data_IF_905208150034
#
_entry.id   IF_905208150034
#
_cell.length_a   1.000
_cell.length_b   1.000
_cell.length_c   1.000
_cell.angle_alpha   90.00
_cell.angle_beta   90.00
_cell.angle_gamma   90.00
#
_symmetry.space_group_name_H-M   'P 1'
#
loop_
_entity.id
_entity.type
_entity.pdbx_description
1 polymer ?
#
# COMPACT_ATOMS: atom_id res chain seq x y z
N UNK A 1 -7.90 32.52 -68.63
CA UNK A 1 -7.17 33.29 -67.85
C UNK A 1 -7.34 34.20 -66.84
N UNK A 2 -7.68 33.58 -65.12
CA UNK A 2 -8.22 34.12 -64.10
C UNK A 2 -7.03 34.35 -63.00
N UNK A 3 -7.13 35.92 -62.57
CA UNK A 3 -5.83 35.92 -61.83
C UNK A 3 -6.37 35.64 -60.01
N UNK A 4 -6.31 35.01 -59.35
CA UNK A 4 -6.25 35.03 -58.24
C UNK A 4 -6.21 36.53 -57.23
N UNK A 5 -6.93 37.13 -56.82
CA UNK A 5 -6.66 38.40 -56.21
C UNK A 5 -6.14 38.02 -54.52
N UNK A 6 -5.43 38.17 -54.45
CA UNK A 6 -5.03 37.97 -52.95
C UNK A 6 -5.20 39.27 -52.41
N UNK A 7 -6.34 38.94 -51.34
CA UNK A 7 -6.79 39.88 -50.34
C UNK A 7 -5.80 40.19 -49.26
N UNK A 8 -4.91 40.83 -49.35
CA UNK A 8 -3.67 41.33 -47.89
C UNK A 8 -4.81 41.61 -46.52
N UNK A 9 -5.12 40.53 -45.99
CA UNK A 9 -5.58 41.15 -44.12
C UNK A 9 -4.46 42.08 -43.81
N UNK A 10 -5.07 43.22 -43.61
CA UNK A 10 -4.02 44.48 -43.38
C UNK A 10 -4.60 44.43 -41.24
N UNK A 11 -2.91 43.60 -40.96
CA UNK A 11 -3.35 43.61 -39.40
C UNK A 11 -3.32 45.08 -38.64
N UNK A 12 -4.45 45.43 -38.47
CA UNK A 12 -4.61 46.80 -37.79
C UNK A 12 -3.93 46.43 -36.39
N UNK A 13 -2.23 47.97 -36.19
CA UNK A 13 -1.77 47.76 -35.01
C UNK A 13 -2.39 48.13 -33.90
N UNK A 14 -2.41 47.33 -32.71
CA UNK A 14 -3.71 47.46 -31.99
C UNK A 14 -3.31 48.90 -31.22
N UNK A 15 -3.94 49.32 -30.41
CA UNK A 15 -3.63 50.70 -30.21
C UNK A 15 -3.21 50.52 -28.99
N UNK A 16 -2.49 51.53 -28.53
CA UNK A 16 -0.89 51.72 -27.27
C UNK A 16 -2.12 51.30 -26.14
N UNK A 17 -3.20 51.49 -25.64
CA UNK A 17 -4.27 51.54 -24.63
C UNK A 17 -4.17 49.57 -24.71
N UNK A 18 -4.73 49.11 -25.73
CA UNK A 18 -4.99 47.66 -26.34
C UNK A 18 -3.60 47.29 -25.57
N UNK A 19 -2.96 47.49 -26.47
CA UNK A 19 -1.17 46.41 -25.75
C UNK A 19 -0.88 46.84 -24.48
N UNK A 20 -1.22 47.59 -23.71
CA UNK A 20 -0.74 48.41 -22.27
C UNK A 20 -1.45 47.16 -21.47
N UNK A 21 -3.23 46.92 -21.42
CA UNK A 21 -4.12 46.28 -21.51
C UNK A 21 -3.55 44.84 -21.32
N UNK A 22 -2.94 44.42 -22.44
CA UNK A 22 -2.62 42.82 -22.49
C UNK A 22 -1.50 42.87 -21.95
N UNK A 23 -0.56 43.80 -21.85
CA UNK A 23 0.66 43.54 -20.96
C UNK A 23 0.36 43.47 -19.64
N UNK A 24 -0.01 44.29 -18.87
CA UNK A 24 -0.94 44.08 -17.45
C UNK A 24 -1.11 43.19 -17.11
N UNK A 25 -2.44 42.35 -18.12
CA UNK A 25 -2.76 41.07 -17.72
C UNK A 25 -2.43 39.88 -18.04
N UNK A 26 -0.91 40.12 -19.07
CA UNK A 26 -0.19 39.00 -18.72
C UNK A 26 1.00 39.01 -17.60
N UNK A 27 1.43 40.22 -16.96
CA UNK A 27 1.93 40.71 -15.93
C UNK A 27 1.18 39.78 -14.64
N UNK A 28 -0.04 40.20 -14.76
CA UNK A 28 -0.97 39.62 -13.87
C UNK A 28 -1.07 38.12 -13.29
N UNK A 29 -1.67 37.31 -14.82
CA UNK A 29 -1.60 35.79 -15.13
C UNK A 29 -0.40 34.93 -14.67
N UNK A 30 1.15 35.96 -14.79
CA UNK A 30 2.32 35.52 -14.61
C UNK A 30 2.54 35.37 -12.99
N UNK A 31 1.81 36.53 -12.52
CA UNK A 31 2.28 37.17 -10.89
C UNK A 31 1.40 36.06 -10.21
N UNK A 32 0.07 35.45 -10.73
CA UNK A 32 -0.82 34.69 -9.88
C UNK A 32 -0.49 32.94 -10.03
N UNK A 33 0.08 32.79 -11.80
CA UNK A 33 0.95 31.77 -11.76
C UNK A 33 2.35 31.18 -10.31
N UNK A 34 2.71 32.48 -10.34
CA UNK A 34 4.00 31.92 -9.73
C UNK A 34 3.60 32.18 -8.14
N UNK A 35 2.41 32.88 -7.58
CA UNK A 35 2.01 32.90 -6.69
C UNK A 35 1.57 31.52 -6.02
N UNK A 36 1.08 30.83 -6.87
CA UNK A 36 0.09 30.08 -6.43
C UNK A 36 1.12 28.75 -6.83
N UNK A 37 2.19 28.50 -7.87
CA UNK A 37 3.37 27.35 -7.52
C UNK A 37 4.44 27.78 -6.91
N UNK A 38 4.66 28.85 -6.73
CA UNK A 38 6.29 29.01 -6.35
C UNK A 38 6.55 28.12 -4.70
N UNK A 39 5.50 27.62 -4.01
CA UNK A 39 5.31 27.30 -2.81
C UNK A 39 5.83 25.62 -3.32
N UNK A 40 5.79 24.98 -4.44
CA UNK A 40 5.59 23.83 -4.85
C UNK A 40 7.07 23.88 -5.43
N UNK A 41 7.71 24.98 -6.20
CA UNK A 41 9.00 25.01 -6.53
C UNK A 41 10.23 25.62 -5.65
N UNK A 42 9.82 26.78 -4.94
CA UNK A 42 11.05 26.76 -3.98
C UNK A 42 10.38 27.47 -2.59
N UNK A 43 10.80 26.75 -1.17
CA UNK A 43 10.38 27.65 -0.37
C UNK A 43 10.50 28.80 0.15
N UNK A 44 11.96 29.12 -0.25
CA UNK A 44 12.77 30.19 -0.35
C UNK A 44 12.29 31.33 -1.75
N UNK A 45 11.49 31.25 -2.48
CA UNK A 45 10.66 32.18 -3.78
C UNK A 45 9.27 32.66 -2.89
N UNK A 46 9.00 31.43 -1.95
CA UNK A 46 7.30 31.71 -1.03
C UNK A 46 8.23 33.19 0.16
N UNK A 47 8.80 33.28 0.58
CA UNK A 47 9.47 34.26 0.91
C UNK A 47 9.61 35.87 0.49
N UNK A 48 9.56 35.59 -0.73
CA UNK A 48 9.66 36.96 -1.22
C UNK A 48 8.27 37.66 -1.85
N UNK A 49 7.18 36.58 -1.84
CA UNK A 49 6.06 36.96 -2.06
C UNK A 49 5.26 37.60 -0.43
N UNK A 50 4.40 38.87 -0.75
CA UNK A 50 3.53 39.54 0.29
C UNK A 50 2.91 38.01 1.24
N UNK A 51 3.24 38.04 2.64
CA UNK A 51 2.96 37.03 3.31
C UNK A 51 1.23 37.12 3.52
N UNK A 52 0.71 37.02 2.68
CA UNK A 52 -1.16 37.17 2.80
C UNK A 52 -1.87 35.92 3.19
N UNK A 53 -1.21 34.76 2.47
CA UNK A 53 -1.88 33.55 3.63
C UNK A 53 -0.70 32.43 3.77
N UNK A 54 -0.83 32.17 4.84
CA UNK A 54 -0.05 31.15 5.62
C UNK A 54 -0.66 29.93 4.98
N UNK A 55 -1.53 29.40 4.85
CA UNK A 55 -2.00 28.38 4.07
C UNK A 55 -1.52 28.03 2.33
N UNK A 56 -1.15 29.34 1.27
CA UNK A 56 -1.01 28.65 0.32
C UNK A 56 0.62 28.66 0.87
N UNK A 57 1.43 29.40 1.43
CA UNK A 57 2.74 29.08 1.76
C UNK A 57 2.64 27.43 2.00
N UNK A 58 2.25 27.05 2.80
CA UNK A 58 2.39 25.77 3.98
C UNK A 58 1.96 24.83 2.41
N UNK A 59 1.07 24.27 1.25
CA UNK A 59 1.19 23.73 0.15
C UNK A 59 2.45 22.65 -0.55
N UNK A 60 3.59 23.58 -0.19
CA UNK A 60 4.75 22.94 -0.57
C UNK A 60 5.34 22.31 0.41
N UNK A 61 4.65 22.58 1.57
CA UNK A 61 5.71 21.96 2.44
C UNK A 61 5.59 20.54 2.75
N UNK A 62 4.67 19.94 2.73
CA UNK A 62 4.57 18.27 3.13
C UNK A 62 6.02 17.74 1.84
N UNK A 63 6.29 18.02 0.68
CA UNK A 63 6.84 17.92 0.30
C UNK A 63 8.22 17.44 0.37
N UNK A 64 8.90 19.04 0.93
CA UNK A 64 10.26 19.21 1.28
C UNK A 64 10.33 18.88 2.63
N UNK A 65 9.12 18.57 3.46
CA UNK A 65 9.16 18.25 5.15
C UNK A 65 9.09 16.03 4.61
N UNK A 66 9.02 15.48 3.52
CA UNK A 66 8.91 14.51 3.63
C UNK A 66 10.36 13.75 3.06
N UNK A 67 11.55 14.63 2.62
CA UNK A 67 12.44 14.58 2.68
C UNK A 67 13.07 13.93 4.67
N UNK A 68 13.69 12.84 4.18
CA UNK A 68 14.38 12.44 5.32
C UNK A 68 15.25 12.59 5.61
N UNK A 69 16.23 13.64 4.74
CA UNK A 69 17.34 14.43 5.44
C UNK A 69 16.77 15.30 5.63
N UNK A 70 16.18 16.08 5.76
CA UNK A 70 15.75 17.35 5.97
C UNK A 70 15.30 17.69 7.11
N UNK A 71 15.90 18.16 8.20
CA UNK A 71 15.00 18.78 9.78
C UNK A 71 14.15 19.86 9.48
N UNK A 72 12.74 19.43 9.87
CA UNK A 72 12.15 21.01 10.15
C UNK A 72 12.64 21.84 10.79
N UNK A 73 12.81 23.01 10.12
CA UNK A 73 13.01 23.97 10.86
C UNK A 73 12.22 24.88 11.66
N UNK A 74 12.20 25.30 12.83
CA UNK A 74 11.87 26.72 13.53
C UNK A 74 10.82 27.05 12.59
N UNK A 75 11.02 27.96 11.71
CA UNK A 75 10.71 29.03 10.82
C UNK A 75 9.79 28.01 9.81
N UNK A 76 9.58 26.35 9.64
CA UNK A 76 8.98 26.09 8.72
C UNK A 76 7.60 25.51 9.24
N UNK A 77 8.02 25.35 11.05
CA UNK A 77 7.12 24.49 12.39
C UNK A 77 6.21 26.08 12.11
N UNK A 78 6.62 27.46 12.97
CA UNK A 78 5.79 28.30 13.39
C UNK A 78 5.01 28.43 12.00
N UNK A 79 5.57 28.43 10.31
CA UNK A 79 4.84 28.88 9.31
C UNK A 79 3.54 27.95 9.03
N UNK A 80 3.58 26.73 9.72
CA UNK A 80 2.46 25.65 9.78
C UNK A 80 1.68 25.90 10.69
N UNK A 81 1.92 26.19 11.74
CA UNK A 81 1.04 26.65 12.96
C UNK A 81 0.02 27.99 12.76
N UNK A 82 0.46 28.60 11.78
CA UNK A 82 -0.15 29.63 11.81
C UNK A 82 -0.93 29.56 10.08
N UNK A 83 -0.47 28.49 9.59
CA UNK A 83 -1.45 28.07 8.42
C UNK A 83 -2.56 27.02 9.14
N UNK A 84 -2.37 26.13 10.13
CA UNK A 84 -3.38 25.58 10.81
C UNK A 84 -4.60 26.70 11.62
N UNK A 85 -4.19 27.49 11.83
CA UNK A 85 -5.19 28.79 12.14
C UNK A 85 -5.73 29.51 11.36
N UNK A 86 -5.33 29.87 10.18
CA UNK A 86 -5.97 30.51 8.53
C UNK A 86 -6.61 29.64 8.34
N UNK A 87 -6.13 27.92 8.05
CA UNK A 87 -6.98 27.07 7.40
C UNK A 87 -7.23 25.91 8.22
N UNK A 88 -8.10 25.44 8.68
CA UNK A 88 -8.20 24.26 9.65
C UNK A 88 -8.34 22.78 9.07
N UNK A 89 -8.97 23.17 7.94
CA UNK A 89 -8.97 22.15 6.91
C UNK A 89 -7.90 21.77 6.21
N UNK A 90 -7.47 22.49 6.09
CA UNK A 90 -5.79 21.76 5.54
C UNK A 90 -4.83 21.08 6.05
N UNK A 91 -4.51 19.95 5.42
CA UNK A 91 -3.46 18.90 6.08
C UNK A 91 -2.29 19.23 6.00
N UNK A 92 -2.00 20.26 5.17
CA UNK A 92 0.01 20.36 5.27
C UNK A 92 0.00 20.66 6.28
N UNK A 93 -0.33 21.94 7.27
CA UNK A 93 0.02 22.01 8.57
C UNK A 93 0.22 20.71 9.32
N UNK A 94 -0.82 20.08 9.46
CA UNK A 94 -1.09 18.87 10.10
C UNK A 94 0.46 17.80 9.72
N UNK A 95 0.80 17.71 8.49
CA UNK A 95 1.40 16.81 7.85
C UNK A 95 3.05 17.31 8.34
N UNK A 96 3.57 18.15 8.21
CA UNK A 96 4.71 19.28 8.52
C UNK A 96 4.96 19.15 10.07
N UNK A 97 4.02 19.29 10.91
CA UNK A 97 3.74 19.26 11.91
C UNK A 97 4.28 17.38 13.26
N UNK A 98 3.95 16.85 12.15
CA UNK A 98 3.68 15.10 12.83
C UNK A 98 5.36 14.97 12.25
N UNK A 99 6.21 15.67 11.34
CA UNK A 99 7.17 15.29 11.26
C UNK A 99 8.39 16.04 12.10
N UNK A 100 8.04 16.81 12.26
CA UNK A 100 9.09 17.85 13.31
C UNK A 100 8.90 16.69 14.48
N UNK A 101 7.59 16.02 15.18
CA UNK A 101 7.17 15.70 16.51
C UNK A 101 8.17 14.19 16.15
N UNK A 102 8.05 13.33 14.89
CA UNK A 102 8.91 12.33 14.87
C UNK A 102 10.33 12.77 14.73
N UNK A 103 10.63 13.87 14.59
CA UNK A 103 12.09 13.81 14.60
C UNK A 103 12.41 14.79 15.79
N UNK A 104 11.88 14.99 17.03
CA UNK A 104 11.53 15.17 18.17
C UNK A 104 11.80 13.98 19.16
N UNK A 105 11.27 12.86 18.50
CA UNK A 105 11.07 10.94 19.22
C UNK A 105 9.97 11.08 19.78
N UNK A 106 8.96 12.01 19.33
CA UNK A 106 7.77 11.72 20.15
C UNK A 106 6.86 11.08 18.86
N UNK A 107 6.88 9.95 18.91
CA UNK A 107 6.08 9.24 17.85
C UNK A 107 4.63 8.96 17.74
N UNK A 108 4.04 9.05 19.02
CA UNK A 108 2.78 8.97 19.37
C UNK A 108 1.92 10.37 18.92
N UNK A 109 2.48 11.54 18.89
CA UNK A 109 1.95 12.45 18.54
C UNK A 109 2.24 13.15 16.88
N UNK A 110 3.44 12.81 16.57
CA UNK A 110 3.70 12.21 14.89
C UNK A 110 2.50 11.26 14.51
N UNK A 111 1.86 10.18 15.10
CA UNK A 111 0.69 9.72 14.56
C UNK A 111 -0.43 10.54 14.75
N UNK A 112 -0.71 10.56 15.75
CA UNK A 112 -2.02 11.88 15.76
C UNK A 112 -2.30 12.81 14.98
N UNK A 113 -1.04 13.71 14.46
CA UNK A 113 -1.37 15.02 13.56
C UNK A 113 -1.07 13.71 12.27
N UNK A 114 -0.32 13.18 11.96
CA UNK A 114 -0.16 12.00 10.52
C UNK A 114 -1.60 11.57 10.59
N UNK A 115 -2.40 10.92 11.15
CA UNK A 115 -3.95 10.48 10.81
C UNK A 115 -4.86 11.63 10.53
N UNK A 116 -4.61 13.13 11.12
CA UNK A 116 -5.32 14.27 10.97
C UNK A 116 -5.23 14.63 9.78
N UNK A 117 -3.61 14.67 9.09
CA UNK A 117 -3.45 14.75 7.88
C UNK A 117 -4.35 14.16 6.95
N UNK A 118 -4.37 12.80 7.29
CA UNK A 118 -5.07 11.82 6.54
C UNK A 118 -6.43 11.96 6.43
N UNK A 119 -6.96 12.25 7.44
CA UNK A 119 -8.51 12.97 7.70
C UNK A 119 -8.94 13.78 6.63
N UNK A 120 -8.29 15.00 6.34
CA UNK A 120 -7.85 15.73 5.91
C UNK A 120 -7.62 15.90 3.87
N UNK A 121 -7.16 15.09 3.76
CA UNK A 121 -7.05 14.48 2.64
C UNK A 121 -6.54 12.59 2.51
N UNK A 122 -7.59 12.21 2.65
CA UNK A 122 -7.47 10.70 2.61
C UNK A 122 -6.65 10.07 1.23
N UNK A 123 -6.82 10.75 0.12
CA UNK A 123 -5.90 10.20 -1.03
C UNK A 123 -4.84 10.85 -1.79
N UNK A 124 -4.08 11.31 0.02
CA UNK A 124 -2.69 11.98 -0.41
C UNK A 124 -1.94 10.76 0.06
N UNK A 125 -0.95 10.22 -0.55
CA UNK A 125 -0.10 8.58 -0.51
C UNK A 125 0.96 9.12 0.20
N UNK A 126 2.01 9.76 0.33
CA UNK A 126 2.43 10.01 1.29
C UNK A 126 2.46 10.56 2.92
N UNK A 127 1.22 10.86 3.13
CA UNK A 127 0.86 10.72 4.08
C UNK A 127 0.21 9.23 4.93
N UNK A 128 -0.07 8.49 3.75
CA UNK A 128 0.17 6.83 4.12
C UNK A 128 1.16 6.21 4.23
N UNK A 129 2.05 6.06 3.72
CA UNK A 129 3.51 5.98 3.36
C UNK A 129 4.23 6.22 4.77
N UNK A 130 3.87 7.49 5.26
CA UNK A 130 4.69 7.87 6.93
C UNK A 130 3.81 7.00 8.09
N UNK A 131 2.46 6.97 7.72
CA UNK A 131 1.74 6.45 8.93
C UNK A 131 2.26 4.53 8.72
N UNK A 132 2.52 4.09 7.63
CA UNK A 132 2.49 2.58 7.55
C UNK A 132 4.08 2.95 8.23
N UNK A 133 5.16 3.31 8.08
CA UNK A 133 6.58 3.47 8.79
C UNK A 133 6.02 3.46 10.30
N UNK A 134 5.41 4.81 10.75
CA UNK A 134 5.05 4.99 11.97
C UNK A 134 4.25 4.03 12.63
N UNK A 135 2.96 3.66 12.30
CA UNK A 135 2.83 1.93 12.76
C UNK A 135 3.75 0.66 13.01
N UNK A 136 4.15 0.57 11.96
CA UNK A 136 5.71 -0.06 11.90
C UNK A 136 6.27 -0.30 13.36
N UNK A 137 7.12 1.06 13.19
CA UNK A 137 7.65 1.40 14.83
C UNK A 137 7.04 1.23 15.93
N UNK A 138 5.77 1.66 16.11
CA UNK A 138 4.83 1.69 17.16
C UNK A 138 4.01 0.24 17.14
N UNK A 139 4.37 -0.97 16.85
CA UNK A 139 3.78 -2.20 16.79
C UNK A 139 2.17 -2.05 16.28
N UNK A 140 1.88 -0.98 15.54
CA UNK A 140 0.41 -0.77 15.33
C UNK A 140 -0.08 -1.91 14.55
N UNK A 141 -0.11 -2.63 14.52
CA UNK A 141 -0.13 -3.72 12.98
C UNK A 141 -1.27 -3.62 12.67
N UNK A 142 -2.78 -3.81 13.93
CA UNK A 142 -3.97 -3.43 12.57
C UNK A 142 -4.11 -2.13 11.56
N UNK A 143 -3.54 -0.81 11.94
CA UNK A 143 -3.25 -0.09 11.22
C UNK A 143 -2.95 0.23 10.32
N UNK A 144 -1.30 -0.49 10.51
CA UNK A 144 -0.47 -0.67 9.25
C UNK A 144 -1.09 -1.57 7.93
N UNK A 145 -2.03 -2.95 8.54
CA UNK A 145 -2.19 -3.46 7.37
C UNK A 145 -3.50 -2.37 6.87
N UNK A 146 -4.22 -2.00 7.72
CA UNK A 146 -5.30 -0.98 6.92
C UNK A 146 -4.67 -0.54 6.09
N UNK A 147 -3.82 0.61 6.11
CA UNK A 147 -3.06 1.42 5.32
C UNK A 147 -2.09 0.73 4.03
N UNK A 148 -1.48 -0.70 4.30
CA UNK A 148 -1.02 -1.05 3.10
C UNK A 148 -2.20 -1.80 2.50
N UNK A 149 -3.16 -2.49 2.79
CA UNK A 149 -4.17 -2.64 2.28
C UNK A 149 -4.91 -1.69 1.03
N UNK A 150 -4.87 -0.56 1.62
CA UNK A 150 -5.43 0.61 0.65
C UNK A 150 -4.35 0.65 -0.33
N UNK A 151 -2.91 1.02 -0.21
CA UNK A 151 -1.65 0.98 -1.12
C UNK A 151 -1.92 -0.60 -2.25
N UNK A 152 -1.97 -1.30 -2.17
CA UNK A 152 -1.89 -2.63 -2.75
C UNK A 152 -3.31 -2.75 -3.89
N UNK A 153 -4.59 -2.29 -3.19
CA UNK A 153 -5.79 -1.99 -3.95
C UNK A 153 -5.52 -0.80 -5.15
N UNK A 154 -4.69 -0.03 -4.97
CA UNK A 154 -4.38 0.97 -5.76
C UNK A 154 -3.29 0.50 -7.22
N UNK A 155 -2.35 0.24 -6.59
CA UNK A 155 -1.38 0.13 -7.40
C UNK A 155 -0.22 -1.75 -6.91
N UNK A 156 -0.65 -2.61 -7.67
CA UNK A 156 -0.53 -4.07 -7.54
C UNK A 156 0.72 -4.15 -7.84
N UNK A 157 1.79 -3.51 -8.66
CA UNK A 157 2.96 -3.11 -9.07
C UNK A 157 3.72 -3.10 -7.08
N UNK A 158 3.21 -2.72 -6.03
CA UNK A 158 3.71 -2.38 -5.56
C UNK A 158 3.75 -4.05 -4.37
N UNK A 159 2.79 -4.67 -4.76
CA UNK A 159 2.98 -5.94 -4.01
C UNK A 159 3.95 -7.12 -4.22
N UNK A 160 4.60 -6.31 -4.86
CA UNK A 160 6.44 -7.23 -5.29
C UNK A 160 7.22 -6.86 -3.91
N UNK A 161 7.45 -5.67 -3.65
CA UNK A 161 7.93 -5.05 -2.29
C UNK A 161 7.44 -5.35 -1.29
N UNK A 162 5.90 -5.30 -1.32
CA UNK A 162 5.19 -5.15 0.57
C UNK A 162 4.77 -6.55 0.13
N UNK A 163 4.55 -7.21 0.06
CA UNK A 163 4.33 -8.28 0.58
C UNK A 163 5.41 -9.59 0.90
N UNK A 164 6.82 -9.13 0.71
CA UNK A 164 7.69 -9.67 1.39
C UNK A 164 8.09 -9.40 3.18
N UNK A 165 7.77 -8.40 2.85
CA UNK A 165 7.69 -7.15 4.05
C UNK A 165 6.54 -7.34 5.08
N UNK A 166 5.76 -7.87 4.60
CA UNK A 166 4.67 -8.38 5.37
C UNK A 166 4.71 -9.62 5.43
N UNK A 167 5.42 -10.52 5.34
CA UNK A 167 5.74 -12.31 5.44
C UNK A 167 6.43 -12.18 6.65
N UNK A 168 7.12 -11.35 6.79
CA UNK A 168 7.84 -11.19 8.16
C UNK A 168 7.47 -11.21 9.21
N UNK A 169 6.72 -10.23 9.19
CA UNK A 169 5.38 -10.22 10.55
C UNK A 169 4.92 -11.80 11.08
N UNK A 170 4.87 -12.86 10.10
CA UNK A 170 4.60 -14.20 10.47
C UNK A 170 5.34 -14.40 11.34
N UNK A 171 6.30 -14.11 11.85
CA UNK A 171 7.27 -14.50 13.02
C UNK A 171 6.63 -13.78 14.43
N UNK A 172 6.55 -12.47 14.21
CA UNK A 172 5.89 -11.91 15.50
C UNK A 172 4.24 -12.32 16.01
N UNK A 173 4.00 -12.86 16.95
CA UNK A 173 2.34 -13.51 17.27
C UNK A 173 1.46 -12.35 17.08
N UNK A 174 1.76 -11.21 17.38
CA UNK A 174 1.17 -9.82 17.13
C UNK A 174 0.47 -9.61 15.66
N UNK A 175 1.82 -9.77 14.87
CA UNK A 175 1.90 -9.55 13.19
C UNK A 175 1.04 -10.75 13.27
N UNK A 176 0.99 -11.82 13.51
CA UNK A 176 0.30 -13.10 12.89
C UNK A 176 -1.21 -13.06 13.36
N UNK A 177 -1.84 -12.47 14.27
CA UNK A 177 -3.17 -12.19 14.90
C UNK A 177 -3.45 -11.42 13.67
N UNK A 178 -2.75 -10.09 13.25
CA UNK A 178 -3.27 -8.82 12.67
C UNK A 178 -3.34 -9.70 11.28
N UNK A 179 -2.28 -9.67 10.53
CA UNK A 179 -2.31 -10.60 9.41
C UNK A 179 -3.81 -11.45 9.23
N UNK A 180 -3.72 -12.24 10.16
CA UNK A 180 -4.86 -13.29 10.15
C UNK A 180 -6.33 -12.80 10.07
N UNK A 181 -6.76 -11.20 10.91
CA UNK A 181 -7.30 -10.38 10.60
C UNK A 181 -8.38 -10.17 9.22
N UNK A 182 -7.10 -9.45 9.05
CA UNK A 182 -7.17 -8.81 7.34
C UNK A 182 -7.13 -9.91 6.23
N UNK A 183 -6.10 -10.59 6.53
CA UNK A 183 -6.23 -11.81 5.39
C UNK A 183 -7.77 -13.04 5.80
N UNK A 184 -8.47 -12.49 6.26
CA UNK A 184 -9.69 -12.90 7.12
C UNK A 184 -10.93 -12.58 5.89
N UNK A 185 -10.71 -11.35 5.42
CA UNK A 185 -11.21 -10.51 5.08
C UNK A 185 -11.80 -10.72 3.63
N UNK A 186 -10.44 -11.49 3.14
CA UNK A 186 -10.48 -12.07 1.70
C UNK A 186 -9.81 -10.42 0.89
N UNK A 187 -9.12 -9.83 1.52
CA UNK A 187 -8.37 -8.91 -0.13
C UNK A 187 -8.13 -9.63 -1.32
N UNK A 188 -7.34 -8.63 -1.83
CA UNK A 188 -7.25 -9.02 -3.38
C UNK A 188 -5.92 -9.90 -3.29
N UNK A 189 -4.97 -9.36 -2.74
CA UNK A 189 -3.87 -9.25 -2.85
C UNK A 189 -3.43 -10.84 -1.57
N UNK A 190 -4.61 -11.52 -1.06
CA UNK A 190 -4.53 -12.57 -0.31
C UNK A 190 -3.90 -13.97 -1.00
N UNK A 191 -4.22 -14.31 -2.05
CA UNK A 191 -3.40 -15.67 -2.67
C UNK A 191 -1.92 -15.19 -3.09
N UNK A 192 -1.88 -13.94 -3.73
CA UNK A 192 -0.21 -13.63 -3.77
C UNK A 192 0.73 -13.82 -2.45
N UNK A 193 0.06 -13.08 -1.35
CA UNK A 193 0.30 -13.08 -0.04
C UNK A 193 1.39 -14.81 0.21
N UNK A 194 -0.02 -15.45 0.71
CA UNK A 194 0.85 -16.86 0.51
C UNK A 194 1.69 -17.66 -0.57
N UNK A 195 1.42 -17.77 -1.86
CA UNK A 195 2.94 -17.67 -2.51
C UNK A 195 4.12 -17.09 -2.56
N UNK A 196 3.76 -15.77 -2.09
CA UNK A 196 5.21 -15.04 -1.53
C UNK A 196 5.32 -15.58 -0.17
N UNK A 197 5.25 -15.68 0.81
CA UNK A 197 4.83 -16.37 2.09
C UNK A 197 5.55 -17.31 2.30
N UNK A 198 5.46 -18.65 1.35
CA UNK A 198 5.73 -20.15 0.94
C UNK A 198 7.35 -19.83 0.91
N UNK A 199 7.68 -18.49 -0.41
CA UNK A 199 9.08 -18.65 -0.70
C UNK A 199 10.12 -17.85 1.00
N UNK A 200 9.09 -17.47 1.62
CA UNK A 200 10.35 -16.35 2.64
C UNK A 200 10.88 -17.76 3.69
N UNK A 201 11.99 -17.22 4.13
CA UNK A 201 12.78 -18.21 5.27
C UNK A 201 11.80 -17.62 6.20
N UNK A 202 11.21 -19.10 6.93
CA UNK A 202 10.35 -19.07 8.01
C UNK A 202 9.54 -19.95 9.12
N UNK A 203 10.12 -20.23 9.84
CA UNK A 203 9.30 -21.43 10.72
C UNK A 203 8.38 -22.11 9.60
N UNK A 204 8.24 -23.57 9.68
CA UNK A 204 6.67 -24.56 9.27
C UNK A 204 5.65 -23.71 10.43
N UNK A 205 6.22 -23.95 11.61
CA UNK A 205 5.16 -23.53 12.54
C UNK A 205 4.44 -22.38 12.44
N UNK A 206 4.96 -20.93 12.38
CA UNK A 206 4.74 -19.66 11.99
C UNK A 206 3.56 -19.92 10.92
N UNK A 207 4.04 -20.46 9.69
CA UNK A 207 3.20 -20.54 8.73
C UNK A 207 1.61 -21.63 9.19
N UNK A 208 1.95 -22.32 9.77
CA UNK A 208 0.86 -22.71 10.11
C UNK A 208 0.35 -22.38 10.91
N UNK A 209 0.75 -21.42 11.98
CA UNK A 209 0.28 -20.83 12.96
C UNK A 209 -1.03 -19.77 12.35
N UNK A 210 -0.22 -18.99 11.61
CA UNK A 210 -0.99 -18.35 10.52
C UNK A 210 -2.47 -18.92 9.76
N UNK A 211 -1.98 -19.80 9.03
CA UNK A 211 -3.10 -20.71 8.00
C UNK A 211 -4.26 -20.88 9.20
N UNK A 212 -3.64 -21.40 10.64
CA UNK A 212 -5.09 -21.99 11.39
C UNK A 212 -5.18 -20.73 12.05
N UNK A 213 -5.19 -19.47 12.27
CA UNK A 213 -5.77 -18.41 12.76
C UNK A 213 -6.74 -17.86 11.91
N UNK A 214 -6.31 -17.98 10.18
CA UNK A 214 -6.85 -17.61 8.95
C UNK A 214 -8.30 -18.10 9.06
N UNK A 215 -7.77 -19.34 9.26
CA UNK A 215 -9.11 -20.81 8.68
C UNK A 215 -10.28 -20.48 10.04
N UNK A 216 -9.89 -20.38 11.50
CA UNK A 216 -10.64 -20.06 12.58
C UNK A 216 -11.21 -18.54 12.87
N UNK A 217 -10.67 -17.79 11.67
CA UNK A 217 -11.97 -16.39 11.50
C UNK A 217 -13.02 -16.70 10.28
N UNK A 218 -12.90 -17.89 9.61
CA UNK A 218 -13.98 -18.12 8.32
C UNK A 218 -15.06 -18.54 8.86
N UNK A 219 -16.39 -18.37 8.22
CA UNK A 219 -17.50 -19.00 8.26
C UNK A 219 -16.85 -20.91 8.19
N UNK A 220 -18.03 -21.42 9.31
CA UNK A 220 -18.11 -23.05 9.08
C UNK A 220 -18.16 -23.43 7.84
N UNK A 221 -17.22 -24.32 7.40
CA UNK A 221 -17.22 -25.15 5.26
C UNK A 221 -16.75 -24.53 5.21
N UNK A 222 -15.86 -23.18 5.72
CA UNK A 222 -15.14 -22.79 4.27
C UNK A 222 -13.46 -23.11 4.74
N UNK A 223 -13.25 -24.08 2.89
CA UNK A 223 -11.38 -24.10 3.33
C UNK A 223 -11.15 -23.73 2.20
N UNK A 224 -10.07 -22.40 2.28
CA UNK A 224 -9.57 -21.82 1.63
C UNK A 224 -8.44 -22.49 0.68
N UNK A 225 -8.09 -22.02 -0.23
CA UNK A 225 -6.88 -22.44 -1.88
C UNK A 225 -5.79 -22.17 -0.87
N UNK A 226 -5.55 -21.05 0.15
CA UNK A 226 -4.24 -20.76 0.46
C UNK A 226 -3.34 -21.55 1.29
N UNK A 227 -3.53 -22.80 1.79
CA UNK A 227 -3.57 -23.65 2.63
C UNK A 227 -2.62 -24.80 1.13
N UNK A 228 -3.54 -25.03 -0.11
CA UNK A 228 -2.77 -25.74 -0.92
C UNK A 228 -1.65 -25.32 -1.64
N UNK A 229 -1.72 -23.90 -2.08
CA UNK A 229 -1.23 -22.43 -2.69
C UNK A 229 0.38 -22.85 -1.74
N UNK A 230 0.40 -22.73 -0.77
CA UNK A 230 1.65 -22.67 0.22
C UNK A 230 2.27 -23.76 0.39
N UNK A 231 1.52 -24.68 -0.16
CA UNK A 231 2.30 -26.56 0.21
C UNK A 231 2.66 -26.43 -1.37
N UNK A 232 1.83 -25.58 -2.12
CA UNK A 232 2.62 -26.41 -3.66
C UNK A 232 3.98 -25.24 -3.86
N UNK A 233 4.05 -24.21 -3.20
CA UNK A 233 4.95 -23.30 -3.26
C UNK A 233 6.07 -24.13 -2.82
N UNK A 234 6.13 -24.85 -1.65
CA UNK A 234 7.17 -25.43 -0.76
C UNK A 234 7.53 -26.58 -1.82
N UNK A 235 6.75 -27.29 -1.99
CA UNK A 235 7.12 -28.25 -3.22
C UNK A 235 7.75 -27.75 -4.34
N UNK A 236 7.05 -26.78 -5.06
CA UNK A 236 8.34 -26.26 -5.86
C UNK A 236 9.71 -25.71 -5.90
N UNK A 237 9.82 -25.13 -4.24
CA UNK A 237 11.19 -25.04 -3.43
C UNK A 237 11.78 -26.08 -3.26
N UNK A 238 11.57 -27.42 -3.23
CA UNK A 238 12.06 -28.42 -3.38
C UNK A 238 12.18 -29.16 -1.61
N UNK A 239 10.91 -28.09 -1.06
CA UNK A 239 11.20 -28.10 0.79
C UNK A 239 10.17 -29.03 0.68
N UNK A 240 10.27 -30.61 0.76
CA UNK A 240 9.08 -31.50 0.59
C UNK A 240 9.10 -32.40 1.80
N UNK A 241 10.34 -31.94 2.69
CA UNK A 241 9.87 -32.40 4.12
C UNK A 241 8.98 -31.46 5.21
N UNK A 242 9.20 -29.82 5.06
CA UNK A 242 8.22 -29.18 5.72
C UNK A 242 7.12 -29.17 5.03
N UNK A 243 6.92 -29.01 3.23
CA UNK A 243 5.35 -29.04 3.16
C UNK A 243 4.86 -30.48 3.51
N UNK A 244 5.33 -31.81 3.70
CA UNK A 244 4.94 -33.02 4.21
C UNK A 244 4.51 -32.55 5.80
N UNK A 245 5.58 -32.10 6.87
CA UNK A 245 4.96 -31.99 7.77
C UNK A 245 4.06 -30.92 8.30
N UNK A 246 3.70 -29.90 7.02
CA UNK A 246 2.75 -28.77 7.40
C UNK A 246 1.16 -30.00 6.72
N UNK A 247 1.00 -30.55 6.02
CA UNK A 247 -0.27 -31.12 5.48
C UNK A 247 -0.45 -32.60 6.40
N UNK A 248 0.83 -32.84 6.83
CA UNK A 248 -0.01 -34.04 8.01
C UNK A 248 -0.77 -33.57 9.24
N UNK A 249 0.08 -32.08 9.38
CA UNK A 249 -1.17 -31.47 10.13
C UNK A 249 -2.26 -31.07 9.92
N UNK A 250 -2.55 -30.79 9.01
CA UNK A 250 -4.07 -30.46 8.33
C UNK A 250 -4.83 -31.39 8.28
N UNK A 251 -4.56 -32.82 8.07
CA UNK A 251 -4.95 -33.67 8.16
C UNK A 251 -5.98 -33.90 9.03
N UNK A 252 -7.01 -34.85 8.97
CA UNK A 252 -8.13 -34.94 10.13
C UNK A 252 -7.28 -36.47 11.34
N UNK A 253 -7.11 -36.49 12.63
CA UNK A 253 -6.77 -37.69 13.38
C UNK A 253 -6.74 -38.94 12.40
N UNK A 254 -8.26 -39.27 12.05
CA UNK A 254 -7.92 -40.74 11.68
C UNK A 254 -7.47 -41.19 10.23
N UNK A 255 -7.00 -39.90 9.53
CA UNK A 255 -6.07 -40.00 8.25
C UNK A 255 -4.74 -39.71 8.16
N UNK A 256 -4.41 -39.42 9.33
CA UNK A 256 -2.37 -38.92 9.68
C UNK A 256 -2.57 -40.60 10.04
N UNK A 257 -2.81 -41.39 10.78
CA UNK A 257 -2.72 -42.95 10.62
C UNK A 257 -2.67 -44.21 9.55
N UNK A 258 -3.30 -43.41 8.47
CA UNK A 258 -2.81 -43.95 7.42
C UNK A 258 -1.71 -43.26 6.07
N UNK A 259 -0.76 -42.23 6.64
CA UNK A 259 0.04 -41.80 5.90
C UNK A 259 1.40 -42.39 6.36
N UNK A 260 1.92 -43.60 6.25
CA UNK A 260 3.33 -45.00 6.65
C UNK A 260 3.78 -44.14 5.78
N UNK A 261 3.99 -44.42 4.36
CA UNK A 261 4.75 -44.19 3.28
C UNK A 261 3.53 -43.47 2.01
N UNK A 262 2.59 -43.75 1.68
CA UNK A 262 1.81 -43.41 0.31
C UNK A 262 0.57 -43.28 1.08
N UNK A 263 0.09 -42.14 1.09
CA UNK A 263 -1.25 -41.21 1.53
C UNK A 263 -2.39 -41.94 0.51
N UNK A 264 -3.36 -42.76 1.04
CA UNK A 264 -4.09 -43.46 -0.17
C UNK A 264 -4.11 -44.44 -1.28
N UNK A 265 -2.66 -45.04 -1.07
CA UNK A 265 -1.98 -46.13 -1.82
C UNK A 265 -2.91 -47.11 -2.25
N UNK A 266 -4.02 -47.01 -1.71
CA UNK A 266 -5.68 -48.66 -2.09
C UNK A 266 -6.12 -47.51 -3.27
N UNK A 267 -6.51 -45.89 -3.66
CA UNK A 267 -6.75 -45.27 -3.90
C UNK A 267 -8.73 -44.89 -3.73
N UNK A 268 -8.79 -45.66 -2.87
CA UNK A 268 -9.90 -45.04 -2.06
C UNK A 268 -10.82 -44.30 -2.21
N UNK A 269 -10.14 -43.18 -1.98
CA UNK A 269 -10.43 -41.60 -1.48
C UNK A 269 -9.96 -40.61 -2.78
N UNK A 270 -10.64 -39.98 -3.66
CA UNK A 270 -10.37 -38.87 -4.10
C UNK A 270 -9.73 -37.17 -3.46
N UNK A 271 -10.92 -37.52 -2.39
CA UNK A 271 -10.80 -36.36 -1.45
C UNK A 271 -9.52 -36.13 -0.95
N UNK A 272 -8.66 -36.58 -0.91
CA UNK A 272 -7.38 -35.92 -0.58
C UNK A 272 -6.73 -34.62 -0.49
N UNK A 273 -6.17 -33.92 0.29
CA UNK A 273 -6.35 -32.39 -0.06
C UNK A 273 -4.54 -32.66 -0.59
N UNK A 274 -4.37 -31.51 -1.97
CA UNK A 274 -3.28 -31.35 -2.72
C UNK A 274 -2.13 -30.45 -1.60
N UNK A 275 -1.01 -31.00 -1.73
CA UNK A 275 0.03 -31.67 -3.43
C UNK A 275 -0.23 -33.58 -2.91
N UNK A 276 0.05 -33.64 -1.48
CA UNK A 276 0.40 -35.07 -1.20
C UNK A 276 -0.80 -35.98 -2.18
N UNK A 277 -1.92 -35.51 -1.84
CA UNK A 277 -3.16 -36.54 -2.63
C UNK A 277 -3.36 -36.83 -4.06
N UNK A 278 -4.02 -38.13 -4.45
CA UNK A 278 -4.06 -38.42 -6.08
C UNK A 278 -5.03 -37.33 -6.66
N UNK A 279 -4.33 -36.84 -7.31
CA UNK A 279 -5.02 -35.74 -8.84
C UNK A 279 -5.05 -36.94 -10.18
N UNK A 280 -6.33 -36.74 -9.96
CA UNK A 280 -6.98 -37.72 -11.25
C UNK A 280 -6.91 -36.88 -12.58
N UNK A 281 -6.48 -36.37 -13.41
CA UNK A 281 -6.38 -35.56 -15.06
C UNK A 281 -6.82 -36.74 -14.97
N UNK A 282 -8.11 -35.92 -16.06
CA UNK A 282 -9.00 -36.18 -17.39
C UNK A 282 -8.29 -36.24 -18.27
N UNK A 283 -7.66 -36.56 -19.19
CA UNK A 283 -7.70 -36.65 -20.49
C UNK A 283 -8.42 -36.91 -21.42
N UNK A 284 -8.64 -36.67 -22.46
CA UNK A 284 -9.86 -37.21 -23.61
C UNK A 284 -9.41 -38.38 -24.00
N UNK A 285 -8.60 -39.23 -24.00
CA UNK A 285 -7.68 -40.63 -24.25
C UNK A 285 -8.29 -41.57 -23.20
N UNK A 286 -8.56 -40.79 -21.75
CA UNK A 286 -8.83 -41.81 -20.70
C UNK A 286 -9.55 -41.81 -19.49
N UNK A 287 -10.30 -42.38 -19.33
CA UNK A 287 -11.15 -41.81 -17.92
C UNK A 287 -10.76 -42.90 -16.97
N UNK A 288 -10.35 -42.17 -15.75
CA UNK A 288 -10.16 -43.64 -14.43
C UNK A 288 -11.15 -43.42 -13.72
N UNK A 289 -11.82 -44.44 -13.69
CA UNK A 289 -12.61 -44.42 -12.54
C UNK A 289 -11.99 -44.92 -10.62
N UNK A 290 -12.54 -44.99 -10.16
CA UNK A 290 -12.56 -45.77 -8.67
C UNK A 290 -13.59 -46.73 -8.88
N UNK A 291 -13.32 -47.60 -8.99
CA UNK A 291 -14.13 -49.05 -8.72
C UNK A 291 -14.03 -49.70 -7.37
N UNK A 292 -15.00 -49.50 -6.23
CA UNK A 292 -15.47 -50.10 -5.23
C UNK A 292 -15.70 -51.67 -4.53
#
# INVERSE_FOLDING_TARGET
MIEPQTGGLSAKKPSRTVALAVTLAAILIVYLVVRVHAPFLSPALATFLPPEDPSILARGLPYTAADPRQRVSPDVLALSRRAAEAAPLAFEPFFVQAKAEEQAGRLDNAIQLMEEARRRRPAFDLTRIHLVAYYQQARRYPELLTEIDFVLRRNEEAAQVILPELAKLMVDAQGRIALASILARNPAWREQFFEVAAGQPGSAEDALALLNLVQARRPPGGVGPERGLYLHRLVEAGDHQRARAIWLQMLPPGQRAQTAVLFNGNFRRIDAPAPFGWTVSQQPQGRAEIVS
#
